data_IF_689597467166
#
_entry.id   IF_689597467166
#
_cell.length_a   1.000
_cell.length_b   1.000
_cell.length_c   1.000
_cell.angle_alpha   90.00
_cell.angle_beta   90.00
_cell.angle_gamma   90.00
#
_symmetry.space_group_name_H-M   'P 1'
#
loop_
_entity.id
_entity.type
_entity.pdbx_description
1 polymer ?
#
# COMPACT_ATOMS: atom_id res chain seq x y z
N UNK A 1 12.86 28.82 -5.85
CA UNK A 1 11.18 28.93 -6.06
C UNK A 1 10.79 30.14 -5.64
N UNK A 2 10.17 31.11 -6.72
CA UNK A 2 9.63 32.54 -6.62
C UNK A 2 8.24 32.41 -5.75
N UNK A 3 7.99 33.46 -5.38
CA UNK A 3 6.60 33.44 -4.60
C UNK A 3 5.40 33.03 -5.45
N UNK A 4 5.18 33.20 -7.24
CA UNK A 4 4.26 32.78 -7.53
C UNK A 4 4.21 31.15 -7.52
N UNK A 5 5.08 30.51 -8.04
CA UNK A 5 5.48 29.13 -7.76
C UNK A 5 5.30 28.51 -6.18
N UNK A 6 5.26 29.09 -5.24
CA UNK A 6 4.84 28.56 -3.59
C UNK A 6 3.46 28.56 -3.85
N UNK A 7 2.71 29.60 -4.23
CA UNK A 7 1.55 29.62 -3.99
C UNK A 7 0.83 28.83 -5.31
N UNK A 8 1.17 28.21 -6.35
CA UNK A 8 0.63 27.71 -7.51
C UNK A 8 0.70 25.92 -6.82
N UNK A 9 2.14 25.79 -5.76
CA UNK A 9 2.46 24.62 -5.26
C UNK A 9 1.39 24.19 -4.01
N UNK A 10 1.07 25.08 -3.33
CA UNK A 10 0.46 25.31 -2.07
C UNK A 10 -1.11 24.91 -2.86
N UNK A 11 -1.79 25.46 -3.51
CA UNK A 11 -2.99 25.29 -4.06
C UNK A 11 -3.23 24.20 -5.20
N UNK A 12 -2.16 23.38 -5.34
CA UNK A 12 -2.07 22.08 -6.15
C UNK A 12 -1.76 21.16 -4.95
N UNK A 13 -0.83 20.98 -4.18
CA UNK A 13 -0.64 19.58 -3.24
C UNK A 13 -1.60 19.34 -2.90
N UNK A 14 -2.69 19.62 -2.02
CA UNK A 14 -3.83 19.26 -1.15
C UNK A 14 -4.62 18.04 -2.10
N UNK A 15 -4.58 18.40 -3.59
CA UNK A 15 -5.59 17.57 -3.83
C UNK A 15 -4.85 16.32 -4.63
N UNK A 16 -3.71 16.48 -5.07
CA UNK A 16 -2.26 15.52 -5.48
C UNK A 16 -2.30 14.83 -3.89
N UNK A 17 -2.21 15.35 -2.71
CA UNK A 17 -2.18 14.67 -1.61
C UNK A 17 -3.71 13.63 -1.69
N UNK A 18 -4.70 14.23 -1.69
CA UNK A 18 -6.01 13.38 -1.54
C UNK A 18 -6.00 11.97 -2.04
N UNK A 19 -5.69 12.72 -3.61
CA UNK A 19 -5.70 11.35 -5.06
C UNK A 19 -4.48 10.34 -4.43
N UNK A 20 -3.35 10.66 -4.01
CA UNK A 20 -2.11 9.51 -3.29
C UNK A 20 -2.56 8.94 -1.94
N UNK A 21 -3.35 9.90 -1.34
CA UNK A 21 -3.72 9.23 -0.03
C UNK A 21 -5.38 8.33 -0.53
N UNK A 22 -6.08 8.60 -1.64
CA UNK A 22 -7.09 7.53 -1.67
C UNK A 22 -6.64 6.09 -2.24
N UNK A 23 -5.06 6.41 -3.10
CA UNK A 23 -4.50 5.42 -3.80
C UNK A 23 -4.20 4.59 -2.65
N UNK A 24 -3.38 4.89 -1.60
CA UNK A 24 -2.59 4.30 -0.49
C UNK A 24 -3.83 3.60 0.03
N UNK A 25 -4.96 4.05 0.80
CA UNK A 25 -5.90 3.54 1.59
C UNK A 25 -6.79 2.21 0.59
N UNK A 26 -6.51 2.66 -1.13
CA UNK A 26 -7.37 1.36 -1.85
C UNK A 26 -6.51 0.43 -2.00
N UNK A 27 -5.02 0.55 -1.95
CA UNK A 27 -4.07 -0.87 -1.91
C UNK A 27 -3.93 -1.64 -0.85
N UNK A 28 -4.38 -0.66 0.37
CA UNK A 28 -3.80 -1.55 1.13
C UNK A 28 -5.44 -2.28 1.34
N UNK A 29 -6.47 -1.93 0.76
CA UNK A 29 -8.23 -3.05 0.75
C UNK A 29 -7.64 -3.56 0.28
N UNK A 30 -7.03 -3.66 -0.79
CA UNK A 30 -6.48 -4.76 -1.88
C UNK A 30 -5.71 -5.89 -1.29
N UNK A 31 -4.59 -5.29 -0.65
CA UNK A 31 -3.81 -6.43 0.46
C UNK A 31 -4.82 -7.05 1.35
N UNK A 32 -5.83 -6.35 2.32
CA UNK A 32 -6.26 -7.30 2.69
C UNK A 32 -7.01 -7.95 2.32
N UNK A 33 -7.44 -8.17 1.00
CA UNK A 33 -8.31 -8.97 0.44
C UNK A 33 -8.16 -10.38 -0.36
N UNK A 34 -6.33 -9.13 -0.82
CA UNK A 34 -5.69 -10.56 -0.91
C UNK A 34 -5.38 -11.83 -0.20
N UNK A 35 -5.21 -11.27 1.40
CA UNK A 35 -4.67 -11.65 1.86
C UNK A 35 -6.03 -12.73 2.68
N UNK A 36 -7.01 -12.60 2.97
CA UNK A 36 -8.77 -12.95 3.07
C UNK A 36 -8.76 -14.08 2.05
N UNK A 37 -8.41 -13.88 0.69
CA UNK A 37 -8.79 -14.91 -0.05
C UNK A 37 -7.34 -15.69 -0.15
N UNK A 38 -6.29 -16.08 0.40
CA UNK A 38 -5.24 -16.72 0.76
C UNK A 38 -5.71 -17.32 1.75
N UNK A 39 -6.12 -16.66 2.90
CA UNK A 39 -6.60 -17.95 4.05
C UNK A 39 -8.12 -18.65 4.32
N UNK A 40 -8.80 -18.22 3.28
CA UNK A 40 -9.96 -18.40 2.94
C UNK A 40 -9.65 -19.86 2.34
N UNK A 41 -8.55 -20.05 1.26
CA UNK A 41 -8.40 -21.48 0.74
C UNK A 41 -7.51 -21.88 1.24
N UNK A 42 -6.54 -21.64 2.21
CA UNK A 42 -6.05 -22.52 2.99
C UNK A 42 -7.17 -23.05 4.30
N UNK A 43 -8.20 -22.43 4.68
CA UNK A 43 -9.15 -23.36 5.26
C UNK A 43 -9.78 -24.35 4.28
N UNK A 44 -10.05 -24.18 2.66
CA UNK A 44 -10.40 -25.12 2.27
C UNK A 44 -9.85 -26.22 2.20
N UNK A 45 -8.68 -25.98 1.92
CA UNK A 45 -7.86 -27.24 1.88
C UNK A 45 -7.92 -28.29 2.95
N UNK A 46 -7.60 -27.18 4.18
CA UNK A 46 -7.95 -28.23 5.34
C UNK A 46 -9.04 -29.44 5.45
N UNK A 47 -10.16 -28.11 5.58
CA UNK A 47 -11.58 -28.81 5.66
C UNK A 47 -12.21 -30.03 4.60
N UNK A 48 -11.13 -30.06 3.25
CA UNK A 48 -11.63 -30.88 2.86
C UNK A 48 -10.13 -32.31 2.50
N UNK A 49 -9.41 -32.28 3.59
CA UNK A 49 -9.03 -33.31 3.47
C UNK A 49 -7.62 -33.40 2.99
N UNK A 50 -7.35 -32.39 1.61
CA UNK A 50 -6.38 -32.79 0.60
C UNK A 50 -5.18 -32.50 1.51
N UNK A 51 -4.74 -31.64 2.30
CA UNK A 51 -3.55 -31.58 3.29
C UNK A 51 -3.37 -33.43 3.61
N UNK A 52 -2.68 -33.94 3.07
CA UNK A 52 -2.22 -35.09 4.15
C UNK A 52 -0.28 -35.16 4.58
N UNK A 53 -0.14 -34.21 4.09
CA UNK A 53 1.31 -34.41 4.64
C UNK A 53 1.24 -34.43 6.18
N UNK A 54 2.39 -35.65 6.31
CA UNK A 54 2.64 -36.23 7.98
C UNK A 54 3.61 -35.21 8.47
N UNK A 55 4.86 -34.26 8.05
CA UNK A 55 5.57 -33.81 8.31
C UNK A 55 5.57 -32.21 7.92
N UNK A 56 5.69 -31.06 8.38
CA UNK A 56 5.75 -29.60 8.29
C UNK A 56 6.31 -29.39 6.58
N UNK A 57 7.34 -30.13 6.25
CA UNK A 57 7.63 -29.93 4.65
C UNK A 57 6.41 -30.33 3.85
N UNK A 58 6.11 -31.45 3.62
CA UNK A 58 5.23 -31.73 2.71
C UNK A 58 4.18 -31.26 3.33
N UNK A 59 3.47 -30.75 4.29
CA UNK A 59 2.06 -30.15 4.10
C UNK A 59 2.20 -28.50 3.90
N UNK A 60 3.59 -28.08 3.78
CA UNK A 60 3.83 -26.70 3.25
C UNK A 60 4.18 -26.96 1.65
N UNK A 61 4.05 -27.80 1.23
CA UNK A 61 4.05 -28.05 -0.08
C UNK A 61 3.07 -28.54 -0.78
N UNK A 62 2.01 -29.49 -0.12
CA UNK A 62 0.59 -29.40 -0.86
C UNK A 62 0.18 -28.23 -0.81
N UNK A 63 0.05 -27.90 0.52
CA UNK A 63 -0.84 -25.85 0.62
C UNK A 63 0.11 -25.18 -0.58
N UNK A 64 1.48 -25.20 -0.98
CA UNK A 64 1.68 -24.39 -1.72
C UNK A 64 1.28 -24.35 -3.37
N UNK A 65 1.47 -25.89 -3.55
CA UNK A 65 0.53 -26.15 -4.49
C UNK A 65 -1.04 -25.48 -5.27
N UNK A 66 -1.24 -25.37 -4.43
CA UNK A 66 -2.90 -24.87 -4.23
C UNK A 66 -2.62 -23.39 -3.82
N UNK A 67 -1.80 -22.48 -3.33
CA UNK A 67 -1.92 -21.44 -2.82
C UNK A 67 -0.74 -20.59 -3.27
N UNK A 68 -0.25 -21.26 -4.12
CA UNK A 68 1.00 -19.97 -4.92
C UNK A 68 1.00 -18.98 -5.45
N UNK A 69 -0.47 -18.94 -6.38
CA UNK A 69 -0.81 -17.87 -6.99
C UNK A 69 -1.57 -16.58 -6.34
N UNK A 70 -2.06 -17.40 -4.81
CA UNK A 70 -2.98 -16.09 -4.65
C UNK A 70 -2.10 -15.41 -3.29
N UNK A 71 -0.47 -16.41 -3.16
CA UNK A 71 0.67 -16.06 -2.64
C UNK A 71 1.52 -14.69 -3.07
N UNK A 72 1.60 -15.07 -4.35
CA UNK A 72 1.75 -14.16 -5.14
C UNK A 72 0.64 -12.72 -5.62
N UNK A 73 -0.26 -12.65 -5.57
CA UNK A 73 -1.43 -11.70 -5.61
C UNK A 73 -0.81 -10.82 -4.30
N UNK A 74 -0.63 -11.55 -3.40
CA UNK A 74 -0.48 -10.85 -2.10
C UNK A 74 0.96 -10.21 -1.73
N UNK A 75 1.78 -10.39 -2.66
CA UNK A 75 2.92 -9.96 -2.51
C UNK A 75 2.61 -8.93 -3.84
N UNK A 76 2.24 -9.11 -4.70
CA UNK A 76 2.06 -7.71 -5.63
C UNK A 76 1.27 -6.73 -4.84
N UNK A 77 -0.24 -6.77 -4.02
CA UNK A 77 -0.60 -5.90 -3.23
C UNK A 77 0.20 -5.42 -2.66
N UNK A 78 1.29 -5.94 -1.52
CA UNK A 78 1.89 -6.12 -1.11
C UNK A 78 2.71 -4.56 -1.39
N UNK A 79 3.34 -4.94 -2.75
CA UNK A 79 4.31 -3.96 -3.44
C UNK A 79 3.67 -2.53 -3.96
N UNK A 80 2.45 -3.01 -3.79
CA UNK A 80 1.60 -1.71 -5.11
C UNK A 80 1.09 -0.43 -3.00
N UNK A 81 1.13 -1.11 -2.00
CA UNK A 81 0.79 -0.76 -0.82
C UNK A 81 2.44 0.11 -0.43
N UNK A 82 2.89 -0.68 -0.64
CA UNK A 82 4.77 -0.11 -0.49
C UNK A 82 5.05 1.18 -1.49
N UNK A 83 4.23 0.97 -2.42
CA UNK A 83 4.99 1.95 -3.59
C UNK A 83 3.90 3.53 -3.06
N UNK A 84 2.78 3.05 -2.91
CA UNK A 84 1.38 4.41 -2.69
C UNK A 84 1.79 5.12 -1.58
N UNK A 85 2.43 4.14 -0.33
CA UNK A 85 2.70 4.41 1.23
C UNK A 85 3.59 5.35 0.36
N UNK A 86 5.22 5.32 -0.16
CA UNK A 86 6.29 6.22 -0.36
C UNK A 86 5.79 7.81 -1.10
N UNK A 87 4.98 7.25 -2.28
CA UNK A 87 4.50 8.76 -2.93
C UNK A 87 3.06 9.60 -2.11
N UNK A 88 2.51 8.84 -0.82
CA UNK A 88 1.91 9.82 -0.23
C UNK A 88 2.82 10.61 0.91
N UNK A 89 3.76 9.59 1.56
CA UNK A 89 4.75 10.61 2.51
C UNK A 89 5.70 11.65 1.46
N UNK A 90 5.66 11.40 0.30
CA UNK A 90 6.40 12.42 -0.68
C UNK A 90 5.86 13.32 -0.16
N UNK A 91 4.56 13.31 -0.92
CA UNK A 91 3.81 14.65 -0.80
C UNK A 91 3.28 15.34 0.15
N UNK A 92 3.21 14.20 1.24
CA UNK A 92 2.90 15.38 2.61
C UNK A 92 4.03 15.61 3.12
N UNK A 93 5.31 15.49 2.95
CA UNK A 93 6.96 15.73 3.25
C UNK A 93 7.00 17.09 2.76
N UNK A 94 6.62 17.02 1.12
CA UNK A 94 6.85 18.50 0.06
C UNK A 94 5.27 19.56 0.47
N UNK A 95 4.34 18.90 1.03
CA UNK A 95 3.07 20.07 1.62
C UNK A 95 4.17 20.68 2.75
N UNK A 96 4.65 19.99 3.96
CA UNK A 96 5.68 20.88 5.17
C UNK A 96 6.46 21.60 4.92
N UNK A 97 7.19 21.07 3.67
CA UNK A 97 8.57 21.91 3.11
C UNK A 97 7.90 22.86 2.07
N UNK A 98 6.85 23.05 1.56
CA UNK A 98 6.22 23.96 1.23
C UNK A 98 5.19 24.98 1.64
N UNK A 99 5.12 25.18 2.78
CA UNK A 99 4.65 25.92 3.75
C UNK A 99 5.48 26.07 5.04
N UNK A 100 6.47 25.63 4.87
CA UNK A 100 7.47 26.36 5.71
C UNK A 100 8.27 27.25 4.79
N UNK A 101 8.45 27.16 3.34
CA UNK A 101 8.98 28.06 2.34
C UNK A 101 8.24 29.12 2.62
N UNK A 102 6.66 28.91 2.06
CA UNK A 102 6.11 29.82 2.55
C UNK A 102 6.13 30.91 3.68
N UNK A 103 6.41 30.32 4.73
CA UNK A 103 6.23 31.44 5.96
C UNK A 103 7.91 32.31 5.55
N UNK A 104 8.87 31.50 5.09
CA UNK A 104 9.44 32.18 5.32
C UNK A 104 9.74 33.45 4.30
N UNK A 105 9.10 33.07 3.63
CA UNK A 105 9.13 34.37 2.36
C UNK A 105 7.86 35.26 2.67
N UNK A 106 7.15 34.70 3.01
CA UNK A 106 6.16 35.69 3.87
C UNK A 106 6.20 36.51 5.28
N UNK A 107 7.20 36.39 5.84
CA UNK A 107 7.80 36.79 6.98
C UNK A 107 6.07 36.41 8.11
N UNK A 108 5.14 35.46 7.97
CA UNK A 108 4.45 35.22 8.81
C UNK A 108 4.35 34.86 9.59
N UNK A 109 4.74 35.29 10.87
CA UNK A 109 4.73 34.79 11.91
C UNK A 109 3.49 33.47 12.54
#
# INVERSE_FOLDING_TARGET
MDRTEVFAQLQRLPEQLREAELAYYGALGRLEDAKLALHAKECELFNLGIIKGKNEQIRDAEVWQHTHELKRMVIKAKLEVDQTKSEYHYLKNKQDNVQLIAQLLLQLQ
#
